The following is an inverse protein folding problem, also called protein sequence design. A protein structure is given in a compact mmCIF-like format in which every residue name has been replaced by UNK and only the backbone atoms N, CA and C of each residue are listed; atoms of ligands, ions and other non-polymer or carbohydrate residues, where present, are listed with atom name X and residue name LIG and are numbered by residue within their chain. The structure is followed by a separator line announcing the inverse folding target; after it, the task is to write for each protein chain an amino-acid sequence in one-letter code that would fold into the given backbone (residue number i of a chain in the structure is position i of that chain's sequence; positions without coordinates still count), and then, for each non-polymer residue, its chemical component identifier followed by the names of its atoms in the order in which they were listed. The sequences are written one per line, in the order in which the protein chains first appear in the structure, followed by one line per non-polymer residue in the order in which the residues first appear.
data_IF_518591333244
#
_entry.id   IF_518591333244
#
_cell.length_a   1.000
_cell.length_b   1.000
_cell.length_c   1.000
_cell.angle_alpha   90.00
_cell.angle_beta   90.00
_cell.angle_gamma   90.00
#
_symmetry.space_group_name_H-M   'P 1'
#
loop_
_entity.id
_entity.type
_entity.pdbx_description
1 polymer ?
#
# COMPACT_ATOMS: atom_id res chain seq x y z
N UNK A 1 -2.78 14.25 -3.67
CA UNK A 1 -3.57 13.61 -3.28
C UNK A 1 -3.98 14.08 -1.70
N UNK A 2 -3.67 13.67 -0.34
CA UNK A 2 -4.01 13.88 0.77
C UNK A 2 -4.78 15.51 1.03
N UNK A 3 -4.07 16.02 0.54
CA UNK A 3 -5.05 17.38 0.32
C UNK A 3 -6.55 17.08 -0.39
N UNK A 4 -6.62 16.50 -1.73
CA UNK A 4 -7.58 16.07 -2.30
C UNK A 4 -8.37 15.34 -1.37
N UNK A 5 -8.17 14.46 -1.21
CA UNK A 5 -8.86 13.44 0.08
C UNK A 5 -9.40 14.19 1.34
N UNK A 6 -8.78 15.23 1.76
CA UNK A 6 -8.84 16.08 2.68
C UNK A 6 -10.40 16.76 2.87
N UNK A 7 -9.92 17.56 1.78
CA UNK A 7 -11.54 18.64 0.93
C UNK A 7 -12.69 17.48 0.50
N UNK A 8 -12.67 16.29 0.27
CA UNK A 8 -13.65 15.53 -0.33
C UNK A 8 -14.30 14.95 0.98
N UNK A 9 -13.35 14.38 1.94
CA UNK A 9 -13.82 14.40 3.43
C UNK A 9 -15.09 15.56 3.90
N UNK A 10 -14.45 16.64 3.92
CA UNK A 10 -14.93 17.67 4.17
C UNK A 10 -16.16 18.11 3.40
N UNK A 11 -16.44 17.96 2.28
CA UNK A 11 -17.70 18.03 1.12
C UNK A 11 -16.96 19.54 0.54
N UNK A 12 -16.08 19.99 0.60
CA UNK A 12 -15.46 20.76 -0.44
C UNK A 12 -15.56 21.21 -1.83
N UNK A 13 -15.29 19.67 -2.03
CA UNK A 13 -15.57 19.34 -3.48
C UNK A 13 -16.60 18.20 -3.89
N UNK A 14 -17.43 19.74 -4.81
CA UNK A 14 -18.49 18.97 -5.52
C UNK A 14 -18.58 18.29 -6.71
N UNK A 15 -17.71 18.67 -7.47
CA UNK A 15 -17.48 18.76 -8.76
C UNK A 15 -16.71 17.57 -9.19
N UNK A 16 -16.27 17.10 -10.09
CA UNK A 16 -15.15 15.89 -10.60
C UNK A 16 -13.82 16.80 -10.50
N UNK A 17 -12.82 16.12 -10.16
CA UNK A 17 -11.97 16.21 -10.03
C UNK A 17 -10.75 15.83 -10.95
N UNK A 18 -9.92 16.09 -11.80
CA UNK A 18 -8.78 15.43 -12.35
C UNK A 18 -7.84 15.86 -12.07
N UNK A 19 -6.40 15.04 -12.86
CA UNK A 19 -5.02 15.37 -12.85
C UNK A 19 -4.80 16.69 -13.29
N UNK A 20 -5.46 17.53 -14.38
CA UNK A 20 -5.25 18.82 -14.92
C UNK A 20 -5.93 19.90 -13.00
N UNK A 21 -6.75 19.55 -13.01
CA UNK A 21 -6.61 20.66 -11.50
C UNK A 21 -5.72 20.24 -10.53
N UNK A 22 -5.30 18.72 -10.45
CA UNK A 22 -4.47 18.96 -9.30
C UNK A 22 -2.99 19.32 -9.59
N UNK A 23 -2.88 19.36 -10.94
CA UNK A 23 -1.76 19.86 -11.29
C UNK A 23 -1.75 21.75 -11.13
N UNK A 24 -2.91 22.45 -11.34
CA UNK A 24 -3.38 23.99 -11.21
C UNK A 24 -2.91 24.39 -9.59
N UNK A 25 -3.54 22.59 -8.98
CA UNK A 25 -3.06 23.26 -7.32
C UNK A 25 -1.82 23.32 -7.26
N UNK A 26 -0.83 22.48 -7.39
CA UNK A 26 0.06 22.27 -7.31
C UNK A 26 1.24 23.44 -7.67
N UNK A 27 0.62 24.02 -9.57
CA UNK A 27 1.33 25.16 -9.39
C UNK A 27 1.24 26.80 -8.73
N UNK A 28 -0.09 26.52 -8.08
CA UNK A 28 -0.82 27.54 -7.52
C UNK A 28 -0.26 27.58 -6.12
N UNK A 29 0.37 26.62 -5.48
CA UNK A 29 0.49 26.24 -3.66
C UNK A 29 2.29 26.06 -3.98
N UNK A 30 3.12 26.07 -5.01
CA UNK A 30 4.25 25.92 -5.30
C UNK A 30 5.34 25.49 -4.42
N UNK A 31 4.95 23.93 -3.52
CA UNK A 31 5.76 23.71 -2.89
C UNK A 31 6.90 23.74 -2.69
N UNK A 32 7.57 23.48 -1.36
CA UNK A 32 8.95 23.27 -1.53
C UNK A 32 9.39 22.13 -2.21
N UNK A 33 10.38 22.12 -2.72
CA UNK A 33 11.36 20.99 -2.19
C UNK A 33 11.90 20.65 -1.16
N UNK A 34 11.66 18.92 -1.05
CA UNK A 34 12.18 18.57 0.23
C UNK A 34 14.04 17.83 -0.06
N UNK A 35 14.45 17.83 -1.53
CA UNK A 35 15.90 18.05 -1.77
C UNK A 35 15.88 18.58 -2.91
N UNK A 36 16.87 18.80 -3.47
CA UNK A 36 17.40 19.22 -4.66
C UNK A 36 16.94 18.06 -5.53
N UNK A 37 16.72 18.32 -7.28
CA UNK A 37 16.96 17.40 -8.43
C UNK A 37 18.19 16.69 -8.37
N UNK A 38 17.68 15.04 -8.49
CA UNK A 38 18.82 14.44 -8.52
C UNK A 38 20.02 14.26 -7.58
N UNK A 39 19.36 14.79 -6.25
CA UNK A 39 20.17 14.57 -4.91
C UNK A 39 20.03 13.02 -4.23
N UNK A 40 18.41 12.65 -4.75
CA UNK A 40 17.63 11.72 -4.02
C UNK A 40 16.74 11.79 -4.32
N UNK A 41 16.05 10.00 -4.39
CA UNK A 41 15.21 9.29 -5.03
C UNK A 41 13.84 9.24 -3.79
N UNK A 42 12.82 9.80 -3.93
CA UNK A 42 11.66 9.59 -3.44
C UNK A 42 10.59 9.52 -3.85
N UNK A 43 9.97 8.53 -4.05
CA UNK A 43 8.97 7.75 -5.12
C UNK A 43 7.33 9.40 -4.50
N UNK A 44 7.08 9.74 -5.59
CA UNK A 44 5.96 10.81 -5.89
C UNK A 44 5.20 10.37 -6.76
N UNK A 45 3.65 10.26 -6.32
CA UNK A 45 2.47 9.87 -7.26
C UNK A 45 2.38 11.64 -7.76
N UNK A 46 2.47 12.82 -6.54
CA UNK A 46 2.58 13.94 -7.48
C UNK A 46 3.23 13.95 -8.85
N UNK A 47 4.53 13.88 -9.00
CA UNK A 47 5.33 13.58 -10.16
C UNK A 47 4.77 12.64 -11.15
N UNK A 48 4.62 11.49 -11.28
CA UNK A 48 3.13 11.02 -12.07
C UNK A 48 2.09 11.80 -13.01
N UNK A 49 1.85 12.36 -12.23
CA UNK A 49 0.26 13.84 -12.43
C UNK A 49 0.78 14.94 -13.26
N UNK A 50 1.92 15.27 -12.99
CA UNK A 50 2.92 15.98 -13.94
C UNK A 50 2.83 15.20 -15.56
N UNK A 51 3.47 14.29 -15.58
CA UNK A 51 3.81 13.29 -16.42
C UNK A 51 2.48 13.52 -17.56
N UNK A 52 1.42 13.10 -16.60
CA UNK A 52 0.14 13.16 -17.64
C UNK A 52 -0.64 14.66 -18.21
N UNK A 53 -0.11 15.29 -16.93
CA UNK A 53 -0.40 16.48 -17.86
C UNK A 53 0.40 17.37 -18.80
N UNK A 54 1.70 16.85 -18.88
CA UNK A 54 3.16 16.85 -19.69
C UNK A 54 2.41 16.29 -21.16
N UNK A 55 1.88 15.23 -20.90
CA UNK A 55 2.02 14.51 -22.30
C UNK A 55 0.82 14.68 -22.51
N UNK A 56 -0.52 15.23 -22.15
CA UNK A 56 -1.52 16.30 -22.41
C UNK A 56 -1.53 17.22 -23.37
N UNK A 57 -0.40 18.05 -23.16
CA UNK A 57 0.36 19.55 -23.47
C UNK A 57 1.18 19.23 -24.59
N UNK A 58 1.72 18.55 -24.92
CA UNK A 58 2.47 18.31 -25.85
C UNK A 58 1.82 17.36 -27.22
N UNK A 59 0.94 16.59 -26.70
CA UNK A 59 -0.17 15.73 -27.64
C UNK A 59 -1.21 16.21 -27.99
N UNK A 60 -1.45 17.60 -27.46
CA UNK A 60 -2.42 18.20 -27.37
C UNK A 60 -4.07 17.13 -27.24
N UNK A 61 -3.76 16.45 -26.68
CA UNK A 61 -4.93 15.24 -26.29
C UNK A 61 -4.86 14.99 -25.05
N UNK A 62 -6.16 14.67 -24.19
CA UNK A 62 -6.37 14.22 -23.11
C UNK A 62 -5.79 13.25 -22.80
N UNK A 63 -5.01 12.88 -21.57
CA UNK A 63 -4.43 11.53 -21.47
C UNK A 63 -5.19 10.20 -21.49
N UNK A 64 -6.33 10.15 -21.29
CA UNK A 64 -7.15 9.12 -21.02
C UNK A 64 -7.33 8.45 -22.22
N UNK A 65 -7.55 9.83 -23.82
CA UNK A 65 -7.66 9.23 -24.99
C UNK A 65 -6.30 8.98 -25.82
N UNK A 66 -5.01 9.62 -25.08
CA UNK A 66 -3.50 9.37 -25.42
C UNK A 66 -3.47 7.94 -25.53
N UNK A 67 -3.67 7.59 -24.16
CA UNK A 67 -2.98 6.09 -23.34
C UNK A 67 -4.27 5.16 -24.22
N UNK A 68 -5.48 5.47 -24.01
CA UNK A 68 -6.62 4.28 -25.39
C UNK A 68 -5.75 3.99 -26.67
N UNK A 69 -5.41 5.63 -27.46
CA UNK A 69 -4.84 5.12 -29.03
C UNK A 69 -3.67 5.20 -29.24
N UNK A 70 -2.85 5.40 -28.27
CA UNK A 70 -1.30 5.21 -28.59
C UNK A 70 -0.57 4.05 -27.38
N UNK A 71 -1.65 3.32 -26.68
CA UNK A 71 -0.73 2.13 -25.80
C UNK A 71 -1.87 1.41 -26.13
N UNK A 72 -2.84 1.29 -25.15
CA UNK A 72 -4.03 0.11 -25.23
C UNK A 72 -4.64 -0.48 -26.48
N UNK A 73 -5.05 0.33 -27.77
CA UNK A 73 -5.46 0.11 -29.05
C UNK A 73 -4.35 -0.94 -29.75
N UNK A 74 -3.39 -0.46 -29.54
CA UNK A 74 -2.41 -1.04 -30.43
C UNK A 74 -1.61 -2.44 -29.38
N UNK A 75 -1.71 -2.36 -28.33
CA UNK A 75 -1.56 -3.44 -27.15
C UNK A 75 -2.66 -4.89 -27.23
N UNK A 76 -3.84 -4.19 -27.87
CA UNK A 76 -5.25 -4.73 -28.29
C UNK A 76 -5.65 -5.06 -26.47
N UNK A 77 -5.59 -4.16 -25.52
CA UNK A 77 -5.73 -4.16 -24.29
C UNK A 77 -7.73 -3.32 -24.47
N UNK A 78 -8.42 -4.37 -24.71
CA UNK A 78 -9.93 -4.05 -24.95
C UNK A 78 -10.71 -3.70 -23.60
N UNK A 79 -10.45 -3.99 -22.62
CA UNK A 79 -10.70 -4.25 -21.19
C UNK A 79 -10.40 -3.14 -20.20
N UNK A 80 -9.28 -2.17 -20.84
CA UNK A 80 -8.66 -0.98 -20.21
C UNK A 80 -8.83 0.27 -20.91
N UNK A 81 -9.07 0.86 -19.48
CA UNK A 81 -9.09 2.21 -19.58
C UNK A 81 -8.44 3.65 -18.41
N UNK A 82 -8.20 4.25 -18.91
CA UNK A 82 -8.15 5.81 -17.82
C UNK A 82 -9.43 6.14 -17.79
N UNK A 83 -9.71 5.60 -16.04
CA UNK A 83 -10.83 6.45 -15.63
C UNK A 83 -10.88 8.31 -16.21
N UNK A 84 -11.98 8.31 -16.60
CA UNK A 84 -12.14 10.09 -16.85
C UNK A 84 -13.70 10.33 -16.58
N UNK A 85 -14.42 11.74 -16.07
CA UNK A 85 -15.77 11.74 -16.17
C UNK A 85 -16.97 11.23 -17.78
N UNK A 86 -15.56 11.30 -18.61
CA UNK A 86 -16.23 11.49 -19.96
C UNK A 86 -16.57 9.81 -20.38
N UNK A 87 -15.84 8.78 -19.71
CA UNK A 87 -16.12 7.62 -19.88
C UNK A 87 -16.76 6.69 -18.78
N UNK A 88 -17.33 7.36 -17.60
CA UNK A 88 -17.49 6.79 -16.18
C UNK A 88 -18.83 5.73 -16.36
N UNK A 89 -19.57 5.41 -17.72
CA UNK A 89 -20.27 4.41 -18.01
C UNK A 89 -19.82 3.18 -18.80
N UNK A 90 -18.77 3.29 -19.23
CA UNK A 90 -17.85 2.13 -19.68
C UNK A 90 -17.31 1.08 -18.85
N UNK A 91 -17.20 1.83 -17.50
CA UNK A 91 -16.66 0.52 -16.49
C UNK A 91 -17.69 -0.97 -16.16
N UNK A 92 -17.66 -1.37 -17.60
CA UNK A 92 -18.41 -2.69 -17.38
C UNK A 92 -17.88 -3.66 -16.57
N UNK A 93 -18.69 -4.79 -16.03
CA UNK A 93 -18.10 -5.45 -14.79
C UNK A 93 -16.99 -5.30 -13.61
N UNK A 94 -16.95 -3.67 -13.47
CA UNK A 94 -15.46 -3.77 -12.73
C UNK A 94 -15.86 -4.63 -11.25
N UNK A 95 -14.68 -4.58 -10.33
CA UNK A 95 -14.60 -5.31 -8.98
C UNK A 95 -14.77 -4.14 -7.87
N UNK A 96 -15.48 -4.26 -7.18
CA UNK A 96 -15.67 -3.32 -6.17
C UNK A 96 -14.84 -3.41 -5.14
N UNK A 97 -14.35 -2.53 -4.69
CA UNK A 97 -13.02 -2.96 -3.42
C UNK A 97 -13.86 -2.50 -2.07
N UNK A 98 -13.11 -3.47 -1.63
CA UNK A 98 -12.81 -3.92 0.23
C UNK A 98 -12.21 -3.86 0.97
N UNK A 99 -12.22 -3.51 2.42
CA UNK A 99 -11.47 -3.86 3.47
C UNK A 99 -12.23 -4.88 3.97
N UNK A 100 -11.47 -5.80 3.77
CA UNK A 100 -11.51 -7.49 4.91
C UNK A 100 -11.19 -6.91 6.18
N UNK A 101 -11.77 -7.54 7.31
CA UNK A 101 -11.91 -7.02 8.55
C UNK A 101 -11.33 -8.08 9.93
N UNK A 102 -10.94 -7.98 10.86
CA UNK A 102 -10.81 -9.13 11.72
C UNK A 102 -11.95 -9.94 12.32
N UNK A 103 -13.12 -9.21 11.73
CA UNK A 103 -14.65 -10.11 11.96
C UNK A 103 -15.11 -10.91 10.91
N UNK A 104 -14.32 -10.47 9.64
CA UNK A 104 -13.96 -11.52 8.46
C UNK A 104 -14.89 -11.16 7.79
N UNK A 105 -16.21 -9.83 8.07
CA UNK A 105 -16.74 -8.68 7.17
C UNK A 105 -15.94 -8.03 6.37
N UNK A 106 -16.59 -8.13 5.07
CA UNK A 106 -16.14 -7.31 3.67
C UNK A 106 -16.94 -5.71 3.82
N UNK A 107 -15.59 -4.30 4.50
CA UNK A 107 -16.83 -3.16 4.54
C UNK A 107 -16.15 -2.68 3.01
N UNK A 108 -17.02 -1.99 2.17
CA UNK A 108 -17.04 -1.41 1.09
C UNK A 108 -15.75 -0.10 1.52
N UNK A 109 -14.67 -0.38 0.55
CA UNK A 109 -13.59 0.52 0.58
C UNK A 109 -12.98 0.82 -0.70
N UNK A 110 -14.15 1.19 -1.78
CA UNK A 110 -13.96 1.67 -3.16
C UNK A 110 -13.42 3.15 -3.60
N UNK A 111 -13.33 3.06 -4.76
CA UNK A 111 -13.11 4.60 -5.23
C UNK A 111 -13.93 5.74 -4.62
N UNK A 112 -12.91 6.96 -4.63
CA UNK A 112 -13.11 8.11 -4.11
C UNK A 112 -14.31 8.87 -5.17
N UNK A 113 -15.70 8.82 -5.01
CA UNK A 113 -16.33 9.22 -6.01
C UNK A 113 -16.02 11.24 -6.57
N UNK A 114 -16.31 10.97 -8.04
CA UNK A 114 -15.80 12.56 -8.31
C UNK A 114 -14.26 12.41 -8.46
N UNK A 115 -13.36 11.57 -7.79
CA UNK A 115 -12.19 11.86 -7.84
C UNK A 115 -11.57 10.85 -9.26
N UNK A 116 -10.85 11.51 -10.31
CA UNK A 116 -10.59 11.05 -11.67
C UNK A 116 -9.08 11.27 -11.49
N UNK A 117 -8.35 11.85 -11.12
CA UNK A 117 -6.33 12.23 -10.66
C UNK A 117 -6.23 10.77 -11.79
N UNK A 118 -5.35 10.85 -12.31
CA UNK A 118 -4.39 9.86 -13.63
C UNK A 118 -3.19 9.80 -13.67
N UNK A 119 -2.53 9.39 -13.78
CA UNK A 119 -0.75 9.50 -14.11
C UNK A 119 -0.43 8.50 -13.25
N UNK A 120 -0.80 8.97 -12.17
CA UNK A 120 -0.22 8.39 -10.46
C UNK A 120 -1.13 6.54 -10.96
N UNK A 121 -1.82 6.67 -11.39
CA UNK A 121 -2.80 5.51 -10.80
C UNK A 121 -4.76 6.10 -11.73
N UNK A 122 -5.26 5.03 -11.52
CA UNK A 122 -6.46 5.50 -12.43
C UNK A 122 -7.01 4.79 -13.50
N UNK A 123 -5.63 3.63 -13.90
CA UNK A 123 -6.21 2.98 -15.01
C UNK A 123 -6.93 1.69 -14.54
N UNK A 124 -8.13 1.02 -14.95
CA UNK A 124 -8.44 0.17 -14.79
C UNK A 124 -8.26 -1.34 -15.94
N UNK A 125 -8.34 -2.60 -15.59
CA UNK A 125 -7.41 -3.66 -16.67
C UNK A 125 -8.18 -4.59 -15.95
N UNK A 126 -7.53 -5.45 -16.54
CA UNK A 126 -7.80 -6.82 -16.60
C UNK A 126 -6.35 -7.84 -16.56
N UNK A 127 -6.63 -8.79 -15.97
CA UNK A 127 -5.30 -9.95 -15.44
C UNK A 127 -4.63 -10.28 -17.50
N UNK A 128 -5.75 -10.38 -18.23
CA UNK A 128 -5.44 -10.83 -19.69
C UNK A 128 -4.88 -9.32 -20.47
N UNK A 129 -5.37 -8.60 -20.21
CA UNK A 129 -4.73 -6.91 -20.80
C UNK A 129 -3.46 -6.68 -20.65
N UNK A 130 -3.45 -6.83 -19.00
CA UNK A 130 -2.05 -6.44 -18.46
C UNK A 130 -0.93 -7.71 -19.05
N UNK A 131 -1.35 -8.40 -19.40
CA UNK A 131 -0.22 -10.08 -19.64
C UNK A 131 0.28 -8.98 -21.88
N UNK A 132 -0.90 -8.24 -21.97
CA UNK A 132 -1.22 -8.04 -23.52
C UNK A 132 -0.31 -6.90 -23.21
N UNK A 133 -0.23 -6.08 -22.52
CA UNK A 133 0.28 -4.46 -21.78
C UNK A 133 2.24 -5.04 -22.20
N UNK A 134 2.26 -5.79 -20.83
CA UNK A 134 3.92 -6.36 -21.04
C UNK A 134 4.37 -7.47 -22.49
N UNK A 135 3.71 -7.93 -22.95
CA UNK A 135 3.91 -8.57 -24.41
C UNK A 135 4.59 -7.42 -25.48
N UNK A 136 3.35 -6.58 -25.20
CA UNK A 136 3.79 -5.47 -26.37
C UNK A 136 4.51 -4.58 -25.88
N UNK A 137 5.13 -4.41 -24.90
CA UNK A 137 6.33 -3.47 -24.72
C UNK A 137 7.57 -4.47 -25.02
N UNK A 138 7.68 -5.64 -24.64
CA UNK A 138 8.58 -6.34 -24.64
C UNK A 138 9.02 -6.60 -26.22
N UNK A 139 7.67 -6.73 -27.48
CA UNK A 139 8.11 -6.79 -28.38
C UNK A 139 8.52 -5.77 -29.24
N UNK A 140 8.68 -4.40 -28.48
CA UNK A 140 8.55 -3.24 -28.64
C UNK A 140 7.26 -2.92 -30.00
N UNK A 141 6.03 -2.97 -29.49
CA UNK A 141 5.12 -2.85 -30.19
C UNK A 141 4.39 -1.40 -30.22
N UNK A 142 4.85 -0.66 -29.02
CA UNK A 142 4.11 0.40 -28.16
C UNK A 142 5.52 1.83 -27.59
N UNK A 143 6.73 0.82 -27.52
CA UNK A 143 7.53 1.57 -27.62
C UNK A 143 8.81 1.35 -27.81
N UNK A 144 10.22 1.64 -28.30
CA UNK A 144 11.64 1.19 -29.23
C UNK A 144 12.02 0.35 -27.76
N UNK A 145 13.16 -0.45 -28.86
CA UNK A 145 13.85 -1.22 -27.81
C UNK A 145 14.66 -0.25 -26.88
N UNK A 146 15.20 0.88 -27.61
CA UNK A 146 15.97 1.76 -26.65
C UNK A 146 15.34 2.34 -25.36
N UNK A 147 14.22 2.95 -25.90
CA UNK A 147 13.15 3.70 -24.75
C UNK A 147 12.92 2.14 -23.26
N UNK A 148 12.51 0.85 -23.99
CA UNK A 148 12.51 0.07 -23.16
C UNK A 148 13.83 -0.01 -21.81
N UNK A 149 14.87 -0.48 -23.05
CA UNK A 149 16.19 -0.56 -22.22
C UNK A 149 16.68 0.69 -20.86
N UNK A 150 16.12 1.62 -21.68
CA UNK A 150 15.84 2.88 -20.62
C UNK A 150 15.34 2.94 -19.45
N UNK A 151 13.83 2.71 -19.70
CA UNK A 151 12.79 2.61 -18.69
C UNK A 151 12.81 1.99 -17.24
N UNK A 152 13.80 0.23 -18.08
CA UNK A 152 14.56 -0.68 -17.39
C UNK A 152 16.00 -0.51 -16.47
N UNK A 153 16.54 0.46 -16.63
CA UNK A 153 17.74 0.72 -16.32
C UNK A 153 17.49 1.71 -14.67
N UNK A 154 18.54 1.31 -14.03
CA UNK A 154 18.85 2.13 -12.44
C UNK A 154 19.38 3.40 -13.42
N UNK A 155 18.81 4.50 -12.53
CA UNK A 155 18.67 5.38 -12.28
C UNK A 155 19.88 6.37 -11.39
N UNK A 156 20.84 6.81 -12.14
CA UNK A 156 22.04 7.72 -11.59
C UNK A 156 21.62 8.84 -10.24
N UNK A 157 21.65 8.85 -9.52
CA UNK A 157 21.56 10.19 -8.61
C UNK A 157 23.06 11.18 -8.78
N UNK A 158 22.97 12.45 -8.46
CA UNK A 158 23.87 13.45 -8.06
C UNK A 158 25.45 13.08 -8.02
N UNK A 159 25.10 11.91 -6.82
CA UNK A 159 26.38 11.82 -6.17
C UNK A 159 27.42 10.13 -6.73
N UNK A 160 26.33 9.79 -7.75
CA UNK A 160 26.85 8.40 -8.90
C UNK A 160 26.47 7.25 -8.34
N UNK A 161 25.55 7.59 -7.03
CA UNK A 161 25.00 6.23 -6.75
C UNK A 161 23.78 5.85 -7.82
N UNK A 162 23.36 4.56 -7.31
CA UNK A 162 22.83 4.37 -8.97
C UNK A 162 21.09 3.64 -7.75
N UNK A 163 19.93 4.01 -8.28
CA UNK A 163 18.51 3.79 -7.83
C UNK A 163 17.96 2.61 -8.49
N UNK A 164 18.26 1.21 -8.11
CA UNK A 164 17.26 0.90 -8.86
C UNK A 164 15.31 0.59 -9.28
N UNK A 165 15.36 1.91 -9.36
CA UNK A 165 14.24 2.40 -10.14
C UNK A 165 13.95 2.92 -11.25
N UNK A 166 13.68 2.42 -12.53
CA UNK A 166 13.73 3.34 -13.67
C UNK A 166 12.13 4.21 -14.17
N UNK A 167 11.63 3.80 -15.17
CA UNK A 167 11.02 5.18 -15.69
C UNK A 167 9.39 3.80 -14.94
N UNK A 168 8.80 4.38 -14.04
CA UNK A 168 7.70 3.39 -13.28
C UNK A 168 7.70 2.02 -12.90
N UNK A 169 9.28 1.61 -12.93
CA UNK A 169 9.20 0.16 -12.58
C UNK A 169 10.38 -0.14 -11.50
N UNK A 170 10.20 -1.13 -10.14
CA UNK A 170 11.27 -1.12 -9.12
C UNK A 170 11.63 -1.92 -10.25
N UNK A 171 13.34 -2.06 -9.66
CA UNK A 171 14.29 -3.26 -10.72
C UNK A 171 14.71 -3.92 -8.72
N UNK A 172 14.41 -5.14 -9.11
CA UNK A 172 14.32 -5.85 -7.64
C UNK A 172 15.04 -7.23 -8.09
N UNK A 173 15.20 -8.13 -7.18
CA UNK A 173 16.19 -9.11 -7.20
C UNK A 173 15.53 -10.08 -6.18
N UNK A 174 14.48 -11.37 -6.79
CA UNK A 174 13.67 -12.05 -5.82
C UNK A 174 14.54 -12.95 -4.99
N UNK A 175 14.02 -13.30 -4.22
CA UNK A 175 14.79 -14.48 -3.14
C UNK A 175 15.40 -15.88 -3.59
N UNK A 176 14.85 -16.24 -4.83
CA UNK A 176 16.24 -17.06 -5.39
C UNK A 176 16.90 -16.25 -6.37
N UNK A 177 17.39 -15.19 -6.21
CA UNK A 177 18.36 -14.38 -7.06
C UNK A 177 18.26 -13.76 -8.36
N UNK A 178 16.94 -14.07 -8.70
CA UNK A 178 16.40 -13.72 -10.31
C UNK A 178 15.80 -12.55 -10.28
N UNK A 179 16.54 -11.68 -11.21
CA UNK A 179 16.48 -10.08 -11.08
C UNK A 179 15.01 -10.27 -11.48
N UNK A 180 14.62 -9.32 -11.24
CA UNK A 180 12.74 -8.48 -11.19
C UNK A 180 12.52 -7.26 -11.61
N UNK A 181 11.40 -6.74 -12.76
CA UNK A 181 11.07 -6.35 -13.39
C UNK A 181 9.72 -5.66 -12.49
N UNK A 182 9.13 -5.14 -11.85
CA UNK A 182 7.94 -4.96 -11.42
C UNK A 182 7.25 -3.38 -10.97
N UNK A 183 5.84 -3.31 -10.55
CA UNK A 183 5.20 -2.19 -9.88
C UNK A 183 4.20 -2.84 -9.26
N UNK A 184 4.05 -2.33 -8.17
CA UNK A 184 2.85 -2.38 -6.94
C UNK A 184 2.05 -1.33 -7.31
N UNK A 185 0.59 -1.97 -7.01
CA UNK A 185 -0.10 -0.38 -7.16
C UNK A 185 -0.82 -0.92 -5.71
N UNK A 186 -1.29 -0.31 -5.19
CA UNK A 186 -2.50 0.42 -3.95
C UNK A 186 -3.26 1.28 -4.23
N UNK A 187 -4.61 1.23 -3.93
CA UNK A 187 -5.69 2.57 -4.28
C UNK A 187 -6.66 2.09 -3.17
N UNK A 188 -6.98 2.21 -2.04
CA UNK A 188 -8.02 1.87 -1.15
C UNK A 188 -8.22 0.71 -1.34
N UNK A 189 -9.45 0.01 -1.76
CA UNK A 189 -9.73 -1.79 -1.52
C UNK A 189 -8.73 -2.31 -2.72
N UNK A 190 -8.12 -1.87 -3.26
CA UNK A 190 -7.30 -2.81 -4.27
C UNK A 190 -5.82 -2.12 -4.52
N UNK A 191 -5.47 -3.90 -4.56
CA UNK A 191 -3.81 -3.78 -4.79
C UNK A 191 -3.68 -4.67 -6.03
N UNK A 192 -2.39 -4.27 -6.25
CA UNK A 192 -2.18 -5.14 -7.68
C UNK A 192 -0.61 -5.17 -7.95
N UNK A 193 0.00 -6.14 -8.50
CA UNK A 193 1.11 -6.19 -8.81
C UNK A 193 1.75 -6.93 -9.95
N UNK A 194 2.33 -6.51 -10.80
CA UNK A 194 3.07 -6.65 -12.07
C UNK A 194 4.78 -7.01 -12.20
N UNK A 195 5.00 -8.20 -12.40
CA UNK A 195 6.44 -8.36 -12.07
C UNK A 195 6.63 -9.52 -13.62
N UNK A 196 7.72 -9.12 -13.89
CA UNK A 196 8.36 -9.47 -14.68
C UNK A 196 9.68 -9.66 -14.76
N UNK A 197 10.19 -10.81 -14.92
CA UNK A 197 11.11 -12.00 -14.42
C UNK A 197 12.17 -12.00 -16.41
N UNK A 198 13.08 -11.14 -16.66
CA UNK A 198 13.67 -11.66 -17.69
C UNK A 198 14.13 -12.36 -18.11
N UNK A 199 15.37 -12.94 -17.12
CA UNK A 199 16.22 -14.11 -17.14
C UNK A 199 14.90 -15.39 -17.93
N UNK A 200 14.18 -16.14 -17.14
CA UNK A 200 13.14 -16.98 -16.82
C UNK A 200 12.15 -16.58 -18.23
N UNK A 201 12.22 -15.82 -18.49
CA UNK A 201 10.90 -14.63 -19.40
C UNK A 201 9.48 -14.87 -18.85
N UNK A 202 8.87 -15.36 -17.58
CA UNK A 202 8.16 -15.15 -17.10
C UNK A 202 7.68 -13.82 -16.25
N UNK A 203 6.14 -13.85 -16.80
CA UNK A 203 5.71 -12.58 -16.22
C UNK A 203 4.09 -13.00 -15.14
N UNK A 204 4.20 -12.66 -13.86
CA UNK A 204 3.45 -12.69 -12.82
C UNK A 204 2.33 -11.72 -12.77
N UNK A 205 1.27 -11.66 -12.87
CA UNK A 205 0.22 -11.02 -12.31
C UNK A 205 -0.86 -11.29 -10.95
N UNK A 206 -0.85 -10.26 -10.56
CA UNK A 206 -1.95 -10.61 -9.02
C UNK A 206 -2.70 -9.30 -9.05
N UNK A 207 -3.56 -9.25 -8.89
CA UNK A 207 -4.65 -8.08 -8.88
C UNK A 207 -5.85 -8.60 -7.38
N UNK A 208 -6.00 -8.05 -6.58
CA UNK A 208 -6.92 -8.28 -5.19
C UNK A 208 -7.89 -6.94 -5.36
N UNK A 209 -9.10 -7.19 -5.10
CA UNK A 209 -10.27 -6.24 -4.38
C UNK A 209 -10.04 -6.22 -2.90
N UNK A 210 -9.25 -6.81 -2.58
CA UNK A 210 -8.99 -6.42 -0.66
C UNK A 210 -8.11 -5.46 -0.34
N UNK A 211 -8.29 -4.24 -0.29
CA UNK A 211 -7.19 -3.24 -0.03
C UNK A 211 -6.02 -3.54 1.29
N UNK A 212 -6.33 -4.66 2.22
CA UNK A 212 -5.30 -4.89 2.91
C UNK A 212 -4.40 -6.11 3.19
N UNK A 213 -4.95 -6.75 1.88
CA UNK A 213 -3.79 -7.71 1.64
C UNK A 213 -2.25 -7.84 0.69
N UNK A 214 -1.21 -7.86 1.67
CA UNK A 214 0.14 -7.57 1.32
C UNK A 214 0.86 -8.94 1.24
N UNK A 215 -0.41 -9.85 0.59
CA UNK A 215 0.67 -10.79 0.27
C UNK A 215 1.03 -11.26 -1.29
N UNK A 216 0.87 -10.48 -2.19
CA UNK A 216 0.69 -10.44 -3.39
C UNK A 216 1.96 -10.61 -3.90
N UNK A 217 2.67 -9.61 -3.70
CA UNK A 217 4.83 -10.11 -3.52
C UNK A 217 5.29 -11.67 -3.37
N UNK A 218 3.91 -11.89 -1.98
CA UNK A 218 4.88 -13.28 -1.66
C UNK A 218 4.11 -13.95 -2.63
N UNK A 219 2.83 -14.26 -2.90
CA UNK A 219 2.34 -14.87 -4.11
C UNK A 219 2.70 -15.22 -5.37
N UNK A 220 3.30 -13.89 -5.42
CA UNK A 220 4.37 -13.42 -7.45
C UNK A 220 5.37 -14.69 -6.82
N UNK A 221 6.27 -14.79 -5.69
CA UNK A 221 7.38 -15.47 -5.79
C UNK A 221 7.18 -16.98 -5.40
N UNK A 222 6.37 -17.59 -4.62
CA UNK A 222 5.70 -18.83 -4.23
C UNK A 222 5.13 -19.23 -5.92
N UNK A 223 4.59 -18.57 -6.45
CA UNK A 223 4.33 -18.91 -7.81
C UNK A 223 6.10 -19.19 -8.77
N UNK A 224 6.48 -18.73 -8.62
CA UNK A 224 7.55 -18.68 -9.06
C UNK A 224 8.71 -19.88 -8.72
N UNK A 225 8.76 -20.35 -7.69
CA UNK A 225 9.15 -21.37 -6.46
C UNK A 225 8.32 -23.04 -7.13
N UNK A 226 7.31 -22.75 -7.33
CA UNK A 226 6.35 -23.61 -7.78
C UNK A 226 6.85 -24.11 -9.59
N UNK A 227 6.54 -23.23 -9.99
CA UNK A 227 7.38 -23.06 -11.82
C UNK A 227 8.64 -23.91 -11.93
N UNK A 228 9.48 -23.85 -10.41
CA UNK A 228 10.95 -23.86 -10.57
C UNK A 228 10.69 -25.31 -10.06
N UNK A 229 9.54 -26.16 -9.77
CA UNK A 229 9.91 -27.35 -9.20
C UNK A 229 9.48 -27.45 -7.44
N UNK A 230 9.54 -26.38 -6.84
CA UNK A 230 9.70 -26.78 -5.28
C UNK A 230 8.21 -26.55 -4.86
N UNK A 231 7.92 -27.69 -4.52
CA UNK A 231 6.38 -27.57 -3.60
C UNK A 231 6.95 -27.73 -2.17
N UNK A 232 7.31 -27.24 -1.26
CA UNK A 232 7.63 -27.04 -0.04
C UNK A 232 7.57 -25.68 0.07
N UNK A 233 6.14 -24.97 -0.08
CA UNK A 233 5.46 -24.08 0.24
C UNK A 233 4.25 -24.00 1.63
N UNK A 234 5.33 -22.99 2.72
CA UNK A 234 4.43 -23.08 3.67
C UNK A 234 4.18 -21.74 3.89
N UNK A 235 2.97 -22.04 4.18
CA UNK A 235 1.99 -21.05 4.39
C UNK A 235 1.66 -20.68 5.94
N UNK A 236 2.15 -20.25 6.71
CA UNK A 236 2.21 -19.41 8.10
C UNK A 236 0.80 -18.99 8.46
N UNK A 237 -0.24 -18.97 8.90
CA UNK A 237 -1.52 -18.56 9.07
C UNK A 237 -1.34 -16.98 9.88
N UNK A 238 -1.73 -15.97 9.60
CA UNK A 238 -1.70 -14.47 10.71
C UNK A 238 -1.67 -14.62 11.94
N UNK A 239 -1.06 -13.93 12.99
CA UNK A 239 -1.22 -14.52 14.21
C UNK A 239 -2.04 -13.18 14.97
N UNK A 240 -2.52 -12.32 14.07
CA UNK A 240 -3.88 -11.43 14.74
C UNK A 240 -4.97 -12.28 14.62
N UNK A 241 -5.01 -12.68 13.37
CA UNK A 241 -6.28 -13.32 13.35
C UNK A 241 -6.77 -14.19 14.23
N UNK A 242 -5.42 -15.21 14.59
CA UNK A 242 -5.23 -16.07 16.09
C UNK A 242 -6.27 -15.56 16.99
N UNK A 243 -5.12 -14.25 17.53
CA UNK A 243 -5.50 -13.63 18.49
C UNK A 243 -6.91 -12.75 18.75
N UNK A 244 -7.70 -12.43 17.31
CA UNK A 244 -8.93 -12.07 17.18
C UNK A 244 -9.70 -12.97 17.29
N UNK A 245 -9.78 -14.75 17.17
CA UNK A 245 -10.75 -15.35 17.62
C UNK A 245 -10.42 -15.94 18.66
N UNK A 246 -9.25 -15.96 19.80
CA UNK A 246 -9.17 -16.70 20.96
C UNK A 246 -9.56 -15.26 21.99
N UNK A 247 -9.48 -13.98 21.96
CA UNK A 247 -9.99 -12.94 22.08
C UNK A 247 -11.55 -12.83 21.97
N UNK A 248 -12.49 -13.01 21.22
CA UNK A 248 -13.75 -13.01 21.05
C UNK A 248 -14.55 -14.59 21.69
N UNK A 249 -14.05 -15.61 21.20
CA UNK A 249 -14.48 -16.51 21.52
C UNK A 249 -14.46 -16.63 23.02
N UNK A 250 -13.63 -16.08 24.00
CA UNK A 250 -13.90 -15.82 25.12
C UNK A 250 -12.84 -16.83 25.57
N UNK A 251 -12.18 -17.70 24.83
CA UNK A 251 -11.10 -18.92 24.98
C UNK A 251 -9.40 -18.41 25.51
N UNK A 252 -10.01 -17.70 26.93
CA UNK A 252 -8.61 -16.93 27.82
C UNK A 252 -7.48 -17.60 28.25
N UNK A 253 -8.17 -18.84 28.66
CA UNK A 253 -7.16 -19.83 28.93
C UNK A 253 -5.88 -20.17 27.47
N UNK A 254 -6.12 -20.66 26.05
CA UNK A 254 -5.73 -20.35 25.48
C UNK A 254 -4.61 -19.19 24.84
N UNK A 255 -5.72 -17.69 25.30
CA UNK A 255 -4.72 -16.85 24.53
C UNK A 255 -3.32 -16.42 25.88
N UNK A 256 -3.81 -16.72 27.00
CA UNK A 256 -2.78 -16.67 28.02
C UNK A 256 -1.68 -17.87 27.74
N UNK A 257 -2.09 -18.75 27.46
CA UNK A 257 -1.14 -20.14 26.88
C UNK A 257 -0.47 -19.61 25.50
N UNK A 258 -0.60 -18.69 24.45
CA UNK A 258 -0.06 -17.95 23.44
C UNK A 258 0.70 -16.89 23.72
N UNK A 259 0.25 -16.18 24.84
CA UNK A 259 1.03 -14.89 25.24
C UNK A 259 2.32 -15.30 25.79
N UNK A 260 2.46 -16.41 26.95
CA UNK A 260 3.71 -16.68 27.19
C UNK A 260 4.49 -17.44 25.79
N UNK A 261 4.66 -17.47 24.90
CA UNK A 261 5.30 -17.88 23.72
C UNK A 261 6.27 -17.21 23.43
N UNK A 262 7.70 -17.02 23.15
CA UNK A 262 8.41 -16.34 22.46
C UNK A 262 7.84 -16.11 21.14
N UNK A 263 9.00 -14.86 20.63
CA UNK A 263 8.53 -14.88 19.32
C UNK A 263 8.90 -15.81 18.21
N UNK A 264 10.14 -16.38 18.78
CA UNK A 264 11.05 -17.29 18.42
C UNK A 264 10.57 -18.63 18.02
N UNK A 265 9.02 -18.65 19.04
CA UNK A 265 8.42 -19.93 18.61
C UNK A 265 7.23 -19.34 18.54
N UNK A 266 6.42 -18.41 18.24
CA UNK A 266 5.91 -18.41 17.30
C UNK A 266 5.99 -18.15 16.02
N UNK A 267 6.91 -17.63 15.33
CA UNK A 267 7.42 -17.14 14.05
C UNK A 267 7.52 -18.61 13.21
N UNK A 268 7.94 -19.36 14.08
CA UNK A 268 7.45 -21.23 13.69
C UNK A 268 6.34 -21.75 13.12
N UNK A 269 4.92 -20.96 13.56
CA UNK A 269 3.88 -20.78 13.45
C UNK A 269 2.88 -20.14 12.51
N UNK A 270 3.71 -18.86 12.80
CA UNK A 270 2.59 -17.90 12.35
C UNK A 270 3.35 -16.41 11.59
N UNK A 271 2.77 -16.16 10.89
CA UNK A 271 3.26 -14.61 10.41
C UNK A 271 3.27 -13.83 11.47
N UNK A 272 3.76 -12.66 11.82
CA UNK A 272 4.15 -11.91 13.40
C UNK A 272 4.03 -10.95 12.32
N UNK A 273 2.77 -9.80 12.64
CA UNK A 273 3.53 -8.07 12.15
C UNK A 273 2.89 -7.20 13.19
N UNK A 274 3.94 -6.35 13.62
CA UNK A 274 3.59 -5.50 14.36
C UNK A 274 2.39 -4.33 14.13
N UNK A 275 2.28 -4.70 13.03
CA UNK A 275 1.46 -3.08 12.01
C UNK A 275 0.10 -4.04 12.63
N UNK A 276 0.23 -5.24 12.06
CA UNK A 276 -1.65 -6.10 11.73
C UNK A 276 -2.22 -6.14 13.38
N UNK A 277 -0.86 -6.65 14.27
CA UNK A 277 -1.61 -6.71 15.75
C UNK A 277 -1.88 -5.58 16.51
N UNK A 278 -1.34 -4.06 15.93
CA UNK A 278 -1.99 -3.00 16.20
C UNK A 278 -3.06 -2.45 15.87
N UNK A 279 -3.40 -3.09 14.14
CA UNK A 279 -4.69 -2.66 14.26
C UNK A 279 -5.87 -3.36 14.70
N UNK A 280 -5.29 -4.41 14.82
CA UNK A 280 -6.83 -5.52 15.97
C UNK A 280 -6.87 -4.80 17.16
N UNK A 281 -5.75 -4.02 17.63
CA UNK A 281 -6.28 -3.37 19.00
C UNK A 281 -7.12 -2.30 18.97
N UNK A 282 -7.01 -1.14 17.70
CA UNK A 282 -7.81 -0.24 17.13
C UNK A 282 -8.81 -0.57 16.68
N UNK A 283 -9.17 -2.03 15.84
CA UNK A 283 -10.43 -2.65 15.74
C UNK A 283 -11.65 -2.87 16.93
N UNK A 284 -11.01 -3.47 17.68
CA UNK A 284 -11.41 -2.98 19.15
C UNK A 284 -11.88 -1.98 19.95
N UNK A 285 -10.92 -0.82 19.81
CA UNK A 285 -11.32 0.53 20.12
C UNK A 285 -12.24 1.04 19.38
N UNK A 286 -12.17 0.99 18.29
CA UNK A 286 -13.20 1.35 17.41
C UNK A 286 -14.97 1.09 17.48
N UNK A 287 -14.77 0.01 18.23
CA UNK A 287 -16.16 -0.81 18.59
C UNK A 287 -16.55 -0.95 19.82
N UNK A 288 -15.16 -0.17 20.94
CA UNK A 288 -15.09 0.74 22.26
C UNK A 288 -15.43 -0.74 23.24
N UNK A 289 -14.83 -1.61 22.89
CA UNK A 289 -13.93 -3.04 23.17
C UNK A 289 -12.75 -3.13 23.56
N UNK A 290 -12.85 -1.78 25.03
CA UNK A 290 -11.19 -1.41 25.32
C UNK A 290 -10.76 -2.63 25.75
N UNK A 291 -11.54 -3.43 27.07
CA UNK A 291 -10.73 -4.60 27.41
C UNK A 291 -10.20 -5.26 26.46
N UNK A 292 -10.91 -5.93 25.23
CA UNK A 292 -10.39 -6.77 23.81
C UNK A 292 -8.92 -5.77 23.50
N UNK A 293 -9.08 -4.33 23.42
CA UNK A 293 -7.97 -3.44 22.71
C UNK A 293 -6.51 -3.32 23.80
N UNK A 294 -7.15 -3.78 24.66
CA UNK A 294 -5.70 -3.32 25.88
C UNK A 294 -5.28 -4.89 25.78
N UNK A 295 -5.54 -5.98 25.85
CA UNK A 295 -5.41 -7.48 25.50
C UNK A 295 -4.67 -7.94 24.01
N UNK A 296 -4.92 -7.02 23.03
CA UNK A 296 -4.42 -7.13 21.71
C UNK A 296 -3.15 -6.17 21.71
N UNK A 297 -3.17 -5.20 22.54
CA UNK A 297 -2.01 -4.11 22.77
C UNK A 297 -1.05 -4.82 24.02
N UNK A 298 -1.32 -5.75 24.89
CA UNK A 298 -0.56 -6.47 25.77
C UNK A 298 0.44 -7.13 24.65
N UNK A 299 -0.34 -7.93 24.35
CA UNK A 299 0.32 -9.13 23.04
C UNK A 299 1.32 -8.40 22.14
N UNK A 300 1.18 -7.43 21.68
CA UNK A 300 1.42 -6.76 21.02
C UNK A 300 3.14 -6.15 21.27
N UNK A 301 3.29 -5.59 22.45
CA UNK A 301 3.96 -5.13 23.22
C UNK A 301 4.78 -6.01 23.55
N UNK A 302 4.58 -7.33 24.06
CA UNK A 302 4.93 -8.29 24.50
C UNK A 302 6.03 -9.17 22.79
N UNK A 303 5.54 -9.05 22.02
CA UNK A 303 6.36 -9.31 21.04
C UNK A 303 7.84 -8.18 20.82
N UNK A 304 7.46 -6.46 20.85
CA UNK A 304 7.55 -6.20 20.00
C UNK A 304 8.63 -4.81 20.89
N UNK A 305 8.88 -5.30 21.99
CA UNK A 305 9.05 -4.56 23.60
C UNK A 305 9.93 -2.88 23.43
N UNK A 306 10.61 -3.34 22.09
CA UNK A 306 11.82 -2.27 21.74
C UNK A 306 10.99 -1.35 21.11
N UNK A 307 9.80 -1.63 20.57
CA UNK A 307 8.95 -0.27 19.65
C UNK A 307 8.48 0.46 20.66
N UNK A 308 8.15 1.78 19.88
CA UNK A 308 7.87 3.10 20.81
C UNK A 308 6.29 2.78 20.59
N UNK A 309 5.93 2.43 19.49
CA UNK A 309 4.37 2.80 18.72
C UNK A 309 3.62 1.51 19.66
N UNK A 310 3.65 0.40 20.15
CA UNK A 310 3.17 -0.41 20.74
C UNK A 310 2.84 0.17 22.64
N UNK A 311 4.00 1.07 22.69
CA UNK A 311 3.59 1.53 24.01
C UNK A 311 2.62 2.68 23.89
N UNK A 312 2.58 3.28 23.24
CA UNK A 312 1.73 4.67 22.49
C UNK A 312 0.47 4.14 22.16
N UNK A 313 0.27 3.28 21.49
CA UNK A 313 -1.17 2.48 21.76
C UNK A 313 -2.12 1.85 22.75
N UNK A 314 -0.85 1.13 23.49
CA UNK A 314 -1.71 0.81 25.07
C UNK A 314 -1.60 2.13 25.54
N UNK A 315 -0.72 2.82 26.04
CA UNK A 315 -1.16 3.74 26.67
C UNK A 315 -2.30 4.47 26.18
N UNK A 316 -3.08 4.75 25.14
CA UNK A 316 -4.22 5.14 24.42
C UNK A 316 -5.27 4.49 24.99
N UNK A 317 -5.21 3.23 25.08
CA UNK A 317 -6.08 2.30 25.36
C UNK A 317 -6.24 2.49 27.19
N UNK A 318 -5.48 2.29 27.38
CA UNK A 318 -5.40 2.76 29.27
C UNK A 318 -6.27 3.83 29.91
N UNK A 319 -5.91 5.11 28.98
CA UNK A 319 -6.70 6.47 29.08
C UNK A 319 -7.89 6.64 28.48
N UNK A 320 -8.07 5.38 27.72
CA UNK A 320 -9.67 5.76 27.48
C UNK A 320 -10.96 4.52 28.58
N UNK A 321 -10.52 4.08 29.18
CA UNK A 321 -10.99 3.51 30.42
C UNK A 321 -10.93 4.17 31.97
N UNK A 322 -9.99 5.32 31.34
CA UNK A 322 -9.56 6.37 32.80
C UNK A 322 -8.50 5.87 33.62
N UNK A 323 -7.66 5.03 32.89
CA UNK A 323 -6.32 4.32 33.88
C UNK A 323 -5.13 5.19 33.57
N UNK A 324 -5.48 6.11 34.40
CA UNK A 324 -4.27 7.81 33.93
C UNK A 324 -2.71 7.09 34.51
N UNK A 325 -2.84 6.18 35.20
CA UNK A 325 -1.52 5.99 36.17
C UNK A 325 -0.40 4.36 34.86
N UNK A 326 -1.50 3.80 34.52
CA UNK A 326 -0.86 3.26 33.37
C UNK A 326 -1.08 3.78 32.11
N UNK A 327 -1.39 4.40 31.61
CA UNK A 327 -1.21 5.76 30.42
C UNK A 327 -0.07 6.20 30.50
N UNK A 328 0.36 7.02 31.80
CA UNK A 328 1.71 7.92 32.13
C UNK A 328 2.96 6.63 31.68
N UNK A 329 2.57 5.54 32.56
CA UNK A 329 3.59 4.29 32.47
C UNK A 329 4.31 4.30 31.53
N UNK A 330 3.33 4.05 30.08
CA UNK A 330 3.66 3.63 29.05
C UNK A 330 3.54 4.65 27.82
N UNK A 331 2.97 6.12 28.25
CA UNK A 331 3.45 7.13 27.27
C UNK A 331 5.09 7.10 27.82
N UNK A 332 5.65 7.17 29.33
CA UNK A 332 7.13 7.35 29.20
C UNK A 332 7.94 6.57 28.73
N UNK A 333 7.38 5.33 28.41
CA UNK A 333 8.28 4.41 27.81
C UNK A 333 8.53 4.24 26.81
N UNK A 334 7.22 4.95 26.05
CA UNK A 334 7.38 4.73 24.09
C UNK A 334 8.51 6.04 24.26
N UNK A 335 8.36 7.49 25.38
CA UNK A 335 9.50 8.44 25.01
C UNK A 335 11.30 8.03 25.47
N UNK A 336 10.85 6.80 26.31
CA UNK A 336 12.25 6.51 26.52
C UNK A 336 12.63 5.34 25.59
N UNK A 337 12.04 4.56 24.54
CA UNK A 337 12.49 4.47 23.35
C UNK A 337 12.41 5.63 22.38
N UNK A 338 11.87 6.57 22.02
CA UNK A 338 11.84 7.45 20.59
C UNK A 338 11.07 9.05 21.78
N UNK A 339 12.44 9.96 22.26
CA UNK A 339 12.50 10.89 22.24
C UNK A 339 11.86 11.78 21.63
N UNK A 340 11.19 11.88 20.20
CA UNK A 340 10.38 12.08 19.53
C UNK A 340 8.96 11.77 19.27
N UNK A 341 8.51 11.02 20.03
CA UNK A 341 7.39 10.63 19.92
C UNK A 341 6.00 11.91 20.31
N UNK A 342 5.66 12.71 19.29
CA UNK A 342 4.82 13.67 19.67
C UNK A 342 3.62 13.46 20.51
N UNK A 343 3.18 12.54 20.35
CA UNK A 343 2.22 11.70 20.71
C UNK A 343 1.54 11.66 22.13
N UNK A 344 3.03 10.60 22.79
CA UNK A 344 3.23 10.32 24.02
C UNK A 344 3.69 11.92 24.38
N UNK A 345 4.79 12.59 24.69
CA UNK A 345 4.63 13.67 24.52
C UNK A 345 3.56 14.85 24.94
N UNK A 346 2.69 14.88 24.19
CA UNK A 346 1.15 15.59 24.12
C UNK A 346 0.08 14.80 25.36
N UNK A 347 0.37 13.48 25.38
CA UNK A 347 -0.45 13.03 26.32
C UNK A 347 0.11 13.07 28.04
N UNK A 348 1.41 13.06 28.21
CA UNK A 348 1.94 13.37 29.39
C UNK A 348 1.69 14.76 29.64
N UNK A 349 1.73 15.87 29.22
CA UNK A 349 1.17 17.19 29.62
C UNK A 349 -0.31 17.19 29.56
N UNK A 350 -1.02 16.59 28.72
CA UNK A 350 -2.53 16.40 29.37
C UNK A 350 -2.40 15.98 30.96
N UNK A 351 -1.92 14.72 31.04
CA UNK A 351 -2.16 13.86 32.31
C UNK A 351 -1.38 14.81 33.68
N UNK A 352 -0.44 15.61 33.50
CA UNK A 352 0.32 16.04 34.59
C UNK A 352 -0.56 17.96 34.72
N UNK A 353 -2.01 18.03 34.35
CA UNK A 353 -2.81 18.64 34.57
C UNK A 353 -3.84 18.44 35.38
#
# INVERSE_FOLDING_TARGET
MKLLEKKFRAGEIKSAVTHHDAFNIIVEKAPKLHFNPGAQMAYSNTGYMVLAELIARVTQSSFHKFMHQSIFKPANMNDTLVLHPSNKGELLNRAYGFRRQFDGQLRPYDQIPRLYVSGAGGIYSTVEDLLKSQKALLNHKVITKASWKEATSPVPLSDGSKKQYGYGLSLRTAPTGEKLIAHGGHWRGFKSLLAYFPESSRIIISLTNNGIDDELPRIAFDAIDILGGDTNISFNPVLSDKIYKLITDKKFADFKQLMVKTKEELSQTFSIDESRINALGYFFVKKQEFDNAIKAFEFNKALHSKSANVYDSLAEAYLAIGDKERARVNSTQALAINPEFKEAKRRLEKLSK
#
